data_IF_554704861187
#
_entry.id   IF_554704861187
#
_cell.length_a   1.000
_cell.length_b   1.000
_cell.length_c   1.000
_cell.angle_alpha   90.00
_cell.angle_beta   90.00
_cell.angle_gamma   90.00
#
_symmetry.space_group_name_H-M   'P 1'
#
loop_
_entity.id
_entity.type
_entity.pdbx_description
1 polymer ?
#
# COMPACT_ATOMS: atom_id res chain seq x y z
N UNK A 1 -39.73 91.48 -5.80
CA UNK A 1 -39.13 90.30 -5.40
C UNK A 1 -38.09 89.71 -6.03
N UNK A 2 -36.95 90.09 -5.31
CA UNK A 2 -35.93 89.38 -5.46
C UNK A 2 -35.84 88.09 -6.73
N UNK A 3 -35.17 88.03 -7.89
CA UNK A 3 -34.66 86.97 -8.40
C UNK A 3 -33.51 86.45 -8.09
N UNK A 4 -34.03 85.04 -7.50
CA UNK A 4 -33.10 84.10 -6.99
C UNK A 4 -31.98 83.78 -8.17
N UNK A 5 -30.73 84.53 -8.48
CA UNK A 5 -29.68 83.86 -9.29
C UNK A 5 -28.79 83.00 -8.93
N UNK A 6 -29.04 81.83 -9.07
CA UNK A 6 -28.42 80.45 -8.87
C UNK A 6 -26.79 80.76 -9.45
N UNK A 7 -25.94 80.80 -8.46
CA UNK A 7 -24.51 81.07 -8.79
C UNK A 7 -24.18 80.37 -10.06
N UNK A 8 -23.65 81.11 -11.17
CA UNK A 8 -23.17 80.29 -12.30
C UNK A 8 -22.18 79.26 -12.25
N UNK A 9 -21.04 79.47 -10.84
CA UNK A 9 -20.34 78.40 -10.45
C UNK A 9 -21.19 77.30 -9.70
N UNK A 10 -21.99 77.12 -9.32
CA UNK A 10 -22.95 76.30 -9.05
C UNK A 10 -23.34 75.45 -10.36
N UNK A 11 -23.86 76.05 -11.10
CA UNK A 11 -24.31 74.78 -12.44
C UNK A 11 -23.08 74.78 -12.92
N UNK A 12 -22.13 75.19 -13.15
CA UNK A 12 -20.79 74.76 -13.97
C UNK A 12 -20.46 73.31 -13.49
N UNK A 13 -20.02 73.52 -11.88
CA UNK A 13 -19.67 72.56 -10.71
C UNK A 13 -20.54 71.24 -11.15
N UNK A 14 -21.81 71.39 -10.98
CA UNK A 14 -22.76 70.54 -11.67
C UNK A 14 -22.85 69.60 -12.36
N UNK A 15 -22.38 70.35 -13.63
CA UNK A 15 -22.07 70.20 -15.32
C UNK A 15 -21.05 69.17 -15.60
N UNK A 16 -20.15 69.98 -14.58
CA UNK A 16 -18.72 69.36 -14.73
C UNK A 16 -18.71 67.94 -13.57
N UNK A 17 -19.60 67.71 -12.75
CA UNK A 17 -19.72 66.43 -12.19
C UNK A 17 -20.23 65.75 -13.07
N UNK A 18 -21.41 65.73 -13.85
CA UNK A 18 -22.36 65.22 -14.84
C UNK A 18 -21.20 65.35 -16.11
N UNK A 19 -20.77 66.07 -16.79
CA UNK A 19 -19.97 65.24 -18.18
C UNK A 19 -18.54 64.93 -17.41
N UNK A 20 -18.51 64.53 -16.16
CA UNK A 20 -17.54 63.54 -15.91
C UNK A 20 -17.59 62.60 -15.46
N UNK A 21 -18.76 62.05 -15.58
CA UNK A 21 -19.38 60.58 -15.87
C UNK A 21 -18.59 60.05 -17.06
N UNK A 22 -17.81 59.49 -17.12
CA UNK A 22 -16.52 59.31 -18.20
C UNK A 22 -17.38 58.43 -18.95
N UNK A 23 -18.03 58.55 -19.90
CA UNK A 23 -18.73 57.69 -21.02
C UNK A 23 -18.06 56.20 -21.24
N UNK A 24 -16.51 56.47 -21.13
CA UNK A 24 -15.54 55.62 -21.38
C UNK A 24 -15.94 54.29 -20.23
N UNK A 25 -15.75 54.54 -19.44
CA UNK A 25 -16.65 53.59 -18.16
C UNK A 25 -17.94 53.58 -18.00
N UNK A 26 -18.72 53.98 -18.41
CA UNK A 26 -19.98 53.50 -18.80
C UNK A 26 -20.46 52.23 -19.89
N UNK A 27 -19.50 52.99 -21.02
CA UNK A 27 -18.82 51.69 -22.17
C UNK A 27 -18.21 50.80 -21.75
N UNK A 28 -17.26 50.68 -20.65
CA UNK A 28 -16.50 49.36 -20.22
C UNK A 28 -17.53 48.37 -19.29
N UNK A 29 -18.25 49.78 -18.62
CA UNK A 29 -19.50 48.24 -17.90
C UNK A 29 -20.29 47.69 -18.45
N UNK A 30 -20.90 48.46 -19.36
CA UNK A 30 -21.96 48.23 -20.26
C UNK A 30 -21.26 46.68 -20.82
N UNK A 31 -19.93 46.93 -21.41
CA UNK A 31 -19.32 45.81 -22.56
C UNK A 31 -19.20 44.43 -21.06
N UNK A 32 -18.73 44.70 -20.29
CA UNK A 32 -18.84 43.82 -19.01
C UNK A 32 -19.95 43.17 -18.81
N UNK A 33 -21.06 43.86 -18.53
CA UNK A 33 -21.94 42.77 -18.39
C UNK A 33 -22.77 42.11 -18.98
N UNK A 34 -22.73 42.93 -20.84
CA UNK A 34 -23.15 42.11 -22.28
C UNK A 34 -22.18 40.93 -22.33
N UNK A 35 -21.09 40.82 -21.78
CA UNK A 35 -19.81 40.02 -22.29
C UNK A 35 -20.11 38.89 -20.37
N UNK A 36 -20.50 38.96 -19.42
CA UNK A 36 -21.44 38.06 -18.68
C UNK A 36 -22.15 37.49 -18.70
N UNK A 37 -23.39 38.65 -19.57
CA UNK A 37 -24.60 37.38 -19.75
C UNK A 37 -24.29 36.57 -21.20
N UNK A 38 -23.67 37.20 -22.23
CA UNK A 38 -22.91 35.98 -23.21
C UNK A 38 -22.40 34.56 -22.77
N UNK A 39 -21.94 34.94 -21.65
CA UNK A 39 -20.85 34.25 -21.13
C UNK A 39 -21.65 33.25 -20.36
N UNK A 40 -22.83 33.96 -19.61
CA UNK A 40 -23.73 32.56 -18.72
C UNK A 40 -24.33 31.92 -19.78
N UNK A 41 -24.89 32.58 -21.19
CA UNK A 41 -25.74 31.72 -22.26
C UNK A 41 -25.00 30.64 -22.87
N UNK A 42 -23.47 31.13 -23.29
CA UNK A 42 -22.66 29.81 -23.79
C UNK A 42 -22.08 28.96 -22.32
N UNK A 43 -22.01 29.27 -21.41
CA UNK A 43 -22.09 28.16 -20.22
C UNK A 43 -22.87 27.17 -20.19
N UNK A 44 -23.88 27.79 -20.06
CA UNK A 44 -24.97 27.15 -20.02
C UNK A 44 -25.53 26.27 -21.23
N UNK A 45 -25.06 26.78 -22.39
CA UNK A 45 -25.17 25.59 -23.88
C UNK A 45 -24.28 24.72 -24.31
N UNK A 46 -23.03 25.05 -23.42
CA UNK A 46 -22.04 24.08 -23.64
C UNK A 46 -21.95 22.87 -22.92
N UNK A 47 -22.47 23.59 -21.32
CA UNK A 47 -23.22 22.70 -20.07
C UNK A 47 -24.26 21.51 -20.20
N UNK A 48 -24.96 22.05 -21.31
CA UNK A 48 -26.05 21.27 -21.64
C UNK A 48 -25.58 20.04 -22.80
N UNK A 49 -25.23 20.75 -23.52
CA UNK A 49 -24.52 20.40 -24.99
C UNK A 49 -24.04 19.19 -24.44
N UNK A 50 -22.77 19.23 -23.76
CA UNK A 50 -22.14 18.10 -22.96
C UNK A 50 -22.67 16.85 -21.94
N UNK A 51 -23.62 17.05 -21.80
CA UNK A 51 -24.10 16.58 -21.15
C UNK A 51 -25.60 15.44 -21.79
N UNK A 52 -25.97 16.33 -23.34
CA UNK A 52 -26.48 15.77 -24.12
C UNK A 52 -25.85 14.85 -24.90
N UNK A 53 -24.43 15.23 -25.32
CA UNK A 53 -23.83 13.95 -26.14
C UNK A 53 -22.92 13.19 -25.48
N UNK A 54 -22.51 13.13 -24.38
CA UNK A 54 -21.63 12.26 -23.33
C UNK A 54 -22.66 11.37 -22.32
N UNK A 55 -23.35 12.24 -21.88
CA UNK A 55 -24.25 12.30 -20.60
C UNK A 55 -24.88 10.86 -20.69
N UNK A 56 -25.34 10.11 -22.02
CA UNK A 56 -26.13 8.97 -21.67
C UNK A 56 -25.05 7.42 -21.00
N UNK A 57 -23.67 7.60 -21.05
CA UNK A 57 -22.99 6.75 -20.22
C UNK A 57 -23.06 7.19 -18.77
N UNK A 58 -23.34 8.02 -18.22
CA UNK A 58 -23.10 8.70 -16.68
C UNK A 58 -24.87 8.11 -16.39
N UNK A 59 -24.00 7.86 -14.51
CA UNK A 59 -25.57 8.21 -13.79
C UNK A 59 -25.81 9.00 -13.79
N UNK A 60 -27.25 9.60 -13.37
CA UNK A 60 -28.18 10.85 -13.11
C UNK A 60 -27.31 11.85 -12.44
N UNK A 61 -27.02 11.34 -11.09
CA UNK A 61 -25.85 12.21 -10.23
C UNK A 61 -24.60 12.10 -10.68
N UNK A 62 -23.78 12.13 -11.09
CA UNK A 62 -22.55 12.34 -12.27
C UNK A 62 -23.18 13.15 -13.23
N UNK A 63 -24.09 12.92 -13.92
CA UNK A 63 -24.36 14.39 -14.87
C UNK A 63 -24.46 15.31 -14.37
N UNK A 64 -25.41 15.80 -13.11
CA UNK A 64 -25.40 16.42 -12.19
C UNK A 64 -24.15 17.56 -12.51
N UNK A 65 -23.31 16.71 -11.66
CA UNK A 65 -21.75 17.42 -10.75
C UNK A 65 -20.87 17.88 -12.41
N UNK A 66 -21.13 16.74 -13.26
CA UNK A 66 -20.39 17.66 -14.33
C UNK A 66 -21.23 18.72 -15.47
N UNK A 67 -22.84 18.63 -15.24
CA UNK A 67 -22.83 19.84 -15.62
C UNK A 67 -22.55 21.08 -14.92
N UNK A 68 -22.88 20.90 -13.45
CA UNK A 68 -22.73 22.11 -12.58
C UNK A 68 -20.57 22.76 -12.81
N UNK A 69 -20.02 21.62 -12.74
CA UNK A 69 -18.71 21.78 -12.90
C UNK A 69 -18.39 22.37 -14.15
N UNK A 70 -18.39 21.79 -15.55
CA UNK A 70 -18.41 22.72 -16.66
C UNK A 70 -19.45 24.06 -16.65
N UNK A 71 -20.16 24.19 -16.15
CA UNK A 71 -20.90 25.22 -16.29
C UNK A 71 -20.36 26.39 -15.55
N UNK A 72 -19.64 26.27 -14.17
CA UNK A 72 -19.11 27.43 -13.31
C UNK A 72 -17.91 27.68 -13.48
N UNK A 73 -17.05 26.40 -13.97
CA UNK A 73 -15.61 26.59 -14.89
C UNK A 73 -15.74 27.89 -15.85
N UNK A 74 -16.18 27.47 -17.36
CA UNK A 74 -16.67 28.19 -18.24
C UNK A 74 -17.26 29.69 -17.60
N UNK A 75 -18.22 29.79 -17.14
CA UNK A 75 -18.60 31.10 -16.64
C UNK A 75 -18.16 31.81 -15.74
N UNK A 76 -16.85 31.14 -15.19
CA UNK A 76 -15.75 31.93 -14.24
C UNK A 76 -15.00 32.30 -15.04
N UNK A 77 -14.52 31.74 -16.57
CA UNK A 77 -13.71 32.63 -17.33
C UNK A 77 -14.17 33.80 -17.73
N UNK A 78 -15.72 33.71 -18.52
CA UNK A 78 -16.19 35.03 -18.68
C UNK A 78 -16.11 35.86 -17.66
N UNK A 79 -17.06 35.32 -16.35
CA UNK A 79 -16.73 36.95 -15.22
C UNK A 79 -15.45 37.19 -15.52
N UNK A 80 -14.19 37.09 -15.16
CA UNK A 80 -12.28 37.17 -15.25
C UNK A 80 -12.51 38.02 -16.55
N UNK A 81 -12.94 37.14 -17.58
CA UNK A 81 -12.89 38.21 -18.57
C UNK A 81 -13.75 39.99 -18.80
N UNK A 82 -14.57 39.74 -18.14
CA UNK A 82 -15.86 40.47 -18.21
C UNK A 82 -15.13 41.71 -16.34
N UNK A 83 -14.54 41.52 -15.70
CA UNK A 83 -13.80 42.36 -15.03
C UNK A 83 -13.04 42.87 -15.28
N UNK A 84 -11.88 42.49 -16.44
CA UNK A 84 -11.03 43.09 -16.92
C UNK A 84 -11.55 43.89 -17.77
N UNK A 85 -12.49 44.01 -18.31
CA UNK A 85 -12.98 45.28 -19.09
C UNK A 85 -13.77 46.38 -18.52
N UNK A 86 -14.23 45.47 -17.10
CA UNK A 86 -14.86 46.63 -16.20
C UNK A 86 -13.49 47.18 -15.30
N UNK A 87 -12.36 47.36 -16.05
CA UNK A 87 -11.15 48.15 -15.33
C UNK A 87 -10.18 46.98 -14.26
N UNK A 88 -10.92 45.99 -13.63
CA UNK A 88 -10.35 45.54 -12.83
C UNK A 88 -8.82 44.93 -12.89
N UNK A 89 -7.66 44.93 -12.09
CA UNK A 89 -6.65 44.48 -11.95
C UNK A 89 -6.30 42.31 -12.21
N UNK A 90 -6.56 42.15 -13.52
CA UNK A 90 -6.66 40.59 -12.97
C UNK A 90 -5.21 40.03 -12.41
N UNK A 91 -4.06 40.52 -12.57
CA UNK A 91 -3.08 39.90 -11.53
C UNK A 91 -3.35 39.52 -10.49
N UNK A 92 -4.11 40.21 -9.44
CA UNK A 92 -4.39 40.09 -8.08
C UNK A 92 -5.29 38.68 -7.99
N UNK A 93 -6.19 38.35 -9.16
CA UNK A 93 -7.15 36.98 -9.33
C UNK A 93 -6.24 35.96 -9.71
N UNK A 94 -5.53 36.27 -10.76
CA UNK A 94 -4.28 35.04 -11.15
C UNK A 94 -3.16 34.47 -9.65
N UNK A 95 -2.79 35.86 -9.13
CA UNK A 95 -2.07 35.26 -7.73
C UNK A 95 -2.84 34.25 -6.95
N UNK A 96 -4.00 34.90 -6.18
CA UNK A 96 -5.08 34.37 -5.70
C UNK A 96 -5.44 32.84 -6.40
N UNK A 97 -5.57 32.31 -8.12
CA UNK A 97 -6.03 31.50 -8.30
C UNK A 97 -4.63 30.35 -8.30
N UNK A 98 -3.45 31.07 -8.60
CA UNK A 98 -2.03 30.38 -8.75
C UNK A 98 -1.66 29.56 -7.27
N UNK A 99 -2.22 30.23 -6.32
CA UNK A 99 -2.15 29.68 -4.43
C UNK A 99 -3.32 28.40 -4.63
N UNK A 100 -4.33 28.51 -4.96
CA UNK A 100 -5.53 27.96 -4.67
C UNK A 100 -4.96 26.71 -5.59
N UNK A 101 -4.64 26.88 -6.80
CA UNK A 101 -3.82 26.22 -7.61
C UNK A 101 -2.52 24.73 -7.32
N UNK A 102 -1.89 25.70 -6.47
CA UNK A 102 -0.92 25.00 -5.94
C UNK A 102 -1.57 24.10 -4.86
N UNK A 103 -2.26 24.76 -3.64
CA UNK A 103 -2.92 23.53 -2.70
C UNK A 103 -4.00 22.46 -3.52
N UNK A 104 -4.87 22.81 -4.61
CA UNK A 104 -5.19 21.89 -4.87
C UNK A 104 -4.24 21.07 -5.26
N UNK A 105 -3.35 21.07 -6.32
CA UNK A 105 -1.81 20.38 -6.60
C UNK A 105 -1.85 19.17 -5.59
N UNK A 106 -1.49 19.83 -4.34
CA UNK A 106 -1.39 19.19 -3.27
C UNK A 106 -2.68 18.28 -3.05
N UNK A 107 -3.06 18.65 -2.50
CA UNK A 107 -4.57 17.74 -2.42
C UNK A 107 -4.91 16.48 -3.12
N UNK A 108 -4.24 16.72 -4.68
CA UNK A 108 -4.51 15.92 -5.09
C UNK A 108 -3.51 14.96 -5.85
N UNK A 109 -2.15 15.67 -4.95
CA UNK A 109 -0.60 14.62 -5.32
C UNK A 109 -1.38 12.90 -5.44
N UNK A 110 -1.72 12.44 -4.09
CA UNK A 110 -1.80 11.00 -4.15
C UNK A 110 -2.58 10.41 -5.25
N UNK A 111 -3.61 11.15 -5.89
CA UNK A 111 -4.23 10.32 -6.61
C UNK A 111 -4.24 10.74 -8.23
N UNK A 112 -3.11 11.70 -8.46
CA UNK A 112 -2.43 11.44 -9.31
C UNK A 112 -1.51 10.76 -9.58
N UNK A 113 -0.84 10.61 -8.20
CA UNK A 113 0.58 9.14 -7.86
C UNK A 113 -0.05 8.04 -8.36
N UNK A 114 -1.22 7.86 -8.29
CA UNK A 114 -1.87 6.31 -8.20
C UNK A 114 -2.27 6.35 -9.24
N UNK A 115 -2.78 6.96 -10.25
CA UNK A 115 -2.85 7.58 -11.92
C UNK A 115 -1.62 7.16 -13.08
N UNK A 116 -1.09 7.80 -12.47
CA UNK A 116 0.91 7.58 -13.10
C UNK A 116 0.97 6.06 -12.74
N UNK A 117 1.11 5.61 -11.61
CA UNK A 117 1.36 4.43 -11.57
C UNK A 117 0.40 3.22 -11.79
N UNK A 118 -0.55 3.52 -11.97
CA UNK A 118 -1.08 2.64 -12.65
C UNK A 118 -0.93 2.30 -14.32
N UNK A 119 -0.64 3.60 -15.03
CA UNK A 119 0.01 3.45 -16.13
C UNK A 119 1.10 2.75 -16.30
N UNK A 120 1.97 2.88 -15.82
CA UNK A 120 2.88 2.08 -15.74
C UNK A 120 3.23 0.97 -15.41
N UNK A 121 2.42 0.60 -14.24
CA UNK A 121 2.00 -1.02 -13.93
C UNK A 121 2.09 -1.99 -15.45
N UNK A 122 0.51 -1.11 -15.97
CA UNK A 122 0.08 -2.13 -16.83
C UNK A 122 0.80 -1.66 -18.54
N UNK A 123 1.58 -0.85 -18.35
CA UNK A 123 2.81 -0.75 -19.59
C UNK A 123 3.63 -1.36 -19.45
N UNK A 124 4.16 -1.77 -18.36
CA UNK A 124 5.42 -2.44 -17.36
C UNK A 124 5.26 -3.81 -17.54
N UNK A 125 3.69 -4.08 -17.74
CA UNK A 125 3.59 -5.76 -17.21
C UNK A 125 4.32 -6.79 -16.26
N UNK A 126 4.39 -6.55 -15.76
CA UNK A 126 5.43 -7.06 -14.03
C UNK A 126 4.36 -8.19 -14.06
N UNK A 127 3.36 -8.10 -13.73
CA UNK A 127 2.66 -8.63 -13.63
C UNK A 127 0.63 -8.78 -14.34
N UNK A 128 -0.26 -10.00 -14.40
CA UNK A 128 -0.87 -9.93 -15.21
C UNK A 128 -2.00 -10.71 -14.42
N UNK A 129 -3.59 -10.09 -14.88
CA UNK A 129 -4.68 -10.80 -14.29
C UNK A 129 -4.51 -12.20 -14.02
N UNK A 130 -4.36 -12.68 -13.66
CA UNK A 130 -4.86 -14.39 -13.13
C UNK A 130 -3.28 -14.51 -11.98
N UNK A 131 -2.59 -13.73 -12.33
CA UNK A 131 -1.06 -13.59 -11.55
C UNK A 131 -1.29 -14.26 -9.92
N UNK A 132 -0.41 -15.09 -9.14
CA UNK A 132 -0.36 -14.68 -7.74
C UNK A 132 0.95 -13.94 -7.54
N UNK A 133 0.68 -13.12 -6.77
CA UNK A 133 1.61 -11.94 -6.34
C UNK A 133 1.87 -11.77 -4.85
N UNK A 134 3.33 -11.70 -4.22
CA UNK A 134 3.59 -11.28 -2.87
C UNK A 134 3.82 -10.11 -3.16
N UNK A 135 3.77 -9.36 -2.02
CA UNK A 135 4.15 -8.05 -1.85
C UNK A 135 4.78 -7.99 -0.03
N UNK A 136 5.71 -7.09 0.30
CA UNK A 136 5.92 -6.99 1.67
C UNK A 136 5.50 -5.17 1.97
N UNK A 137 4.99 -5.30 2.74
CA UNK A 137 4.25 -3.60 3.00
C UNK A 137 5.46 -2.96 4.35
N UNK A 138 5.55 -1.67 3.89
CA UNK A 138 6.94 -0.95 5.03
C UNK A 138 6.86 -1.62 6.34
N UNK A 139 5.73 -2.37 6.76
CA UNK A 139 5.71 -2.24 8.45
C UNK A 139 5.85 -3.75 8.61
N UNK A 140 6.68 -5.04 7.22
CA UNK A 140 6.65 -6.04 7.26
C UNK A 140 5.67 -7.13 7.19
N UNK A 141 3.76 -6.84 7.32
CA UNK A 141 3.33 -7.13 6.87
C UNK A 141 3.69 -7.63 5.40
N UNK A 142 2.85 -9.16 5.14
CA UNK A 142 3.21 -9.99 3.60
C UNK A 142 2.24 -9.65 3.27
N UNK A 143 1.54 -9.63 2.11
CA UNK A 143 0.23 -10.14 1.47
C UNK A 143 0.48 -10.65 0.16
N UNK A 144 -0.21 -11.81 0.17
CA UNK A 144 -0.10 -12.92 -1.47
C UNK A 144 -1.53 -12.98 -1.64
N UNK A 145 -1.58 -12.68 -2.87
CA UNK A 145 -2.81 -13.24 -3.37
C UNK A 145 -2.83 -13.17 -4.73
N UNK A 146 -4.33 -13.87 -5.65
CA UNK A 146 -4.00 -13.73 -6.89
C UNK A 146 -4.81 -12.24 -7.29
N UNK A 147 -4.37 -11.88 -8.70
CA UNK A 147 -4.72 -10.37 -9.11
C UNK A 147 -5.97 -10.71 -10.29
N UNK A 148 -7.08 -9.90 -9.12
CA UNK A 148 -8.46 -9.85 -9.96
C UNK A 148 -8.71 -8.72 -10.94
N UNK A 149 -7.53 -7.76 -10.90
CA UNK A 149 -8.02 -6.49 -11.69
C UNK A 149 -6.54 -5.28 -11.44
N UNK A 150 -6.64 -5.26 -12.41
CA UNK A 150 -5.58 -4.15 -12.38
C UNK A 150 -6.07 -2.98 -13.39
N UNK A 151 -6.80 -1.58 -12.40
CA UNK A 151 -7.39 -0.12 -12.33
C UNK A 151 -6.17 0.25 -12.69
N UNK A 152 -6.90 1.69 -12.98
CA UNK A 152 -5.72 2.93 -13.19
C UNK A 152 -5.68 3.20 -11.85
N UNK A 153 -5.98 2.92 -10.50
CA UNK A 153 -5.67 4.17 -9.43
C UNK A 153 -5.53 2.74 -8.60
N UNK A 154 -5.78 1.45 -8.60
CA UNK A 154 -5.37 0.85 -7.64
C UNK A 154 -5.48 -0.84 -8.02
N UNK A 155 -5.11 -1.94 -7.81
CA UNK A 155 -4.86 -3.32 -8.46
C UNK A 155 -5.13 -3.84 -7.06
N UNK A 156 -6.52 -5.00 -7.35
CA UNK A 156 -7.63 -5.41 -6.83
C UNK A 156 -6.59 -7.19 -6.45
N UNK A 157 -6.94 -7.95 -5.32
CA UNK A 157 -5.96 -9.14 -4.88
C UNK A 157 -7.28 -10.55 -4.05
N UNK A 158 -6.98 -11.42 -4.67
CA UNK A 158 -8.22 -12.12 -4.11
C UNK A 158 -6.79 -12.85 -3.53
N UNK A 159 -7.06 -13.03 -1.84
CA UNK A 159 -5.91 -13.93 -0.91
C UNK A 159 -6.20 -15.24 -0.90
N UNK A 160 -5.56 -16.19 -0.43
CA UNK A 160 -5.69 -17.64 -0.32
C UNK A 160 -6.90 -17.91 0.79
N UNK A 161 -6.81 -16.55 1.92
CA UNK A 161 -8.44 -16.85 2.64
C UNK A 161 -9.51 -16.42 2.24
N UNK A 162 -9.79 -15.93 0.58
CA UNK A 162 -10.72 -15.24 0.16
C UNK A 162 -11.43 -14.16 0.68
N UNK A 163 -9.86 -13.33 1.05
CA UNK A 163 -9.88 -11.90 1.37
C UNK A 163 -9.86 -10.95 -0.17
N UNK A 164 -11.17 -9.82 -0.21
CA UNK A 164 -10.55 -9.28 -1.35
C UNK A 164 -9.58 -7.77 -0.64
N UNK A 165 -8.58 -7.80 -1.53
CA UNK A 165 -7.62 -6.62 -1.08
C UNK A 165 -7.80 -5.71 -1.82
N UNK A 166 -7.69 -4.35 -1.66
CA UNK A 166 -7.73 -3.17 -2.43
C UNK A 166 -5.78 -2.51 -2.32
N UNK A 167 -5.20 -2.47 -3.37
CA UNK A 167 -4.15 -1.85 -2.90
C UNK A 167 -3.52 -0.46 -4.01
N UNK A 168 -3.60 0.56 -3.86
CA UNK A 168 -3.39 1.48 -4.49
C UNK A 168 -1.95 1.47 -5.23
N UNK A 169 -1.75 1.35 -6.29
CA UNK A 169 -0.81 1.46 -7.19
C UNK A 169 0.08 2.04 -7.13
N UNK A 170 0.70 3.47 -6.35
CA UNK A 170 1.47 3.53 -6.04
C UNK A 170 1.99 3.29 -4.72
N UNK A 171 1.54 2.49 -4.10
CA UNK A 171 2.44 1.13 -2.82
C UNK A 171 2.93 0.35 -3.26
N UNK A 172 2.27 -0.28 -4.65
CA UNK A 172 3.02 -1.66 -5.56
C UNK A 172 4.00 -1.07 -6.32
N UNK A 173 4.04 0.39 -6.77
CA UNK A 173 5.26 0.46 -7.60
C UNK A 173 6.54 0.99 -6.36
N UNK A 174 6.47 1.00 -5.60
CA UNK A 174 7.26 1.49 -3.93
C UNK A 174 7.60 0.15 -3.52
N UNK A 175 7.03 -0.90 -3.59
CA UNK A 175 7.27 -2.00 -2.55
C UNK A 175 8.02 -3.25 -3.72
N UNK A 176 8.84 -4.05 -3.34
CA UNK A 176 9.07 -5.41 -4.18
C UNK A 176 8.03 -5.85 -4.39
N UNK A 177 7.76 -6.42 -5.11
CA UNK A 177 6.92 -7.40 -5.68
C UNK A 177 7.50 -8.67 -6.47
N UNK A 178 7.13 -9.81 -5.53
CA UNK A 178 6.91 -10.83 -5.97
C UNK A 178 6.31 -11.18 -6.63
N UNK A 179 6.21 -12.00 -7.98
CA UNK A 179 5.20 -12.70 -8.97
C UNK A 179 5.86 -14.09 -8.73
N UNK A 180 4.48 -14.87 -8.56
CA UNK A 180 5.00 -16.41 -7.69
C UNK A 180 4.34 -17.52 -9.01
N UNK A 181 3.74 -16.74 -10.19
CA UNK A 181 3.26 -17.49 -10.97
C UNK A 181 3.66 -17.32 -12.39
N UNK A 182 4.81 -16.42 -11.99
CA UNK A 182 5.31 -15.92 -13.74
C UNK A 182 5.70 -17.07 -14.21
N UNK A 183 6.53 -18.39 -13.80
CA UNK A 183 7.46 -18.96 -13.98
C UNK A 183 6.77 -20.35 -13.67
N UNK A 184 6.28 -21.56 -14.93
CA UNK A 184 6.51 -22.58 -14.49
C UNK A 184 6.60 -23.75 -13.75
N UNK A 185 7.79 -23.20 -12.87
CA UNK A 185 8.19 -24.26 -12.49
C UNK A 185 8.51 -23.48 -10.99
N UNK A 186 8.73 -23.94 -9.86
CA UNK A 186 8.85 -23.42 -8.35
C UNK A 186 9.97 -24.67 -7.82
N UNK A 187 10.52 -23.57 -6.72
CA UNK A 187 11.40 -24.26 -5.97
C UNK A 187 10.81 -24.17 -4.72
N UNK A 188 10.96 -25.63 -4.25
CA UNK A 188 10.19 -25.50 -2.82
C UNK A 188 11.58 -26.08 -1.54
N UNK A 189 11.69 -25.09 -0.54
CA UNK A 189 12.91 -25.13 0.33
C UNK A 189 11.77 -25.33 1.80
N UNK A 190 12.80 -26.52 2.20
CA UNK A 190 12.39 -27.00 3.51
C UNK A 190 13.62 -27.61 4.52
N UNK A 191 13.62 -26.81 5.17
CA UNK A 191 14.83 -26.57 6.54
C UNK A 191 14.54 -27.36 7.32
N UNK A 192 15.27 -28.51 7.58
CA UNK A 192 14.91 -29.82 8.32
C UNK A 192 16.41 -29.68 9.49
N UNK A 193 16.14 -30.44 10.39
CA UNK A 193 17.13 -30.16 11.30
C UNK A 193 17.12 -31.91 11.90
N UNK A 194 18.20 -32.17 12.10
CA UNK A 194 18.88 -33.42 12.67
C UNK A 194 19.95 -33.41 13.84
N UNK A 195 19.80 -34.93 14.21
CA UNK A 195 20.80 -35.14 15.47
C UNK A 195 22.31 -35.18 15.07
N UNK A 196 23.13 -34.76 15.35
CA UNK A 196 24.28 -34.29 15.54
C UNK A 196 25.33 -36.15 15.47
N UNK A 197 24.77 -36.90 15.90
CA UNK A 197 25.41 -38.93 15.57
C UNK A 197 25.15 -39.12 14.48
N UNK A 198 24.08 -38.45 13.61
CA UNK A 198 23.56 -38.71 12.19
C UNK A 198 24.45 -39.05 11.08
N UNK A 199 24.11 -39.86 10.41
CA UNK A 199 24.90 -39.92 8.97
C UNK A 199 24.25 -39.30 8.22
N UNK A 200 24.73 -37.62 7.89
CA UNK A 200 24.51 -36.89 6.88
C UNK A 200 24.58 -37.08 5.42
N UNK A 201 25.09 -38.63 4.99
CA UNK A 201 25.41 -38.98 3.48
C UNK A 201 24.11 -39.66 3.92
N UNK A 202 23.78 -40.70 5.02
CA UNK A 202 22.54 -41.77 4.59
C UNK A 202 21.21 -40.85 4.37
N UNK A 203 21.40 -39.68 5.46
CA UNK A 203 20.39 -38.37 5.65
C UNK A 203 20.09 -37.75 4.24
N UNK A 204 20.96 -37.90 3.56
CA UNK A 204 20.76 -37.40 2.34
C UNK A 204 20.54 -38.28 1.27
N UNK A 205 20.74 -39.75 1.25
CA UNK A 205 20.44 -40.60 0.28
C UNK A 205 18.89 -40.50 0.59
N UNK A 206 18.42 -40.43 1.98
CA UNK A 206 16.87 -40.68 2.00
C UNK A 206 16.27 -39.90 1.73
N UNK A 207 16.55 -38.26 1.62
CA UNK A 207 16.16 -37.64 1.10
C UNK A 207 15.77 -37.42 -0.33
N UNK A 208 16.68 -37.93 -0.90
CA UNK A 208 16.48 -37.79 -2.60
C UNK A 208 16.01 -38.85 -2.82
N UNK A 209 15.99 -39.99 -1.74
CA UNK A 209 14.84 -41.50 -2.30
C UNK A 209 13.74 -40.59 -1.82
N UNK A 210 13.16 -40.29 -1.01
CA UNK A 210 11.77 -39.42 -0.90
C UNK A 210 11.29 -38.32 -1.89
N UNK A 211 12.37 -37.83 -2.67
CA UNK A 211 12.22 -36.90 -3.57
C UNK A 211 11.42 -37.60 -5.03
N UNK A 212 12.53 -38.52 -5.38
CA UNK A 212 12.60 -39.48 -6.41
C UNK A 212 11.11 -40.23 -6.57
N UNK A 213 10.86 -40.83 -5.51
CA UNK A 213 9.71 -41.41 -5.27
C UNK A 213 8.50 -41.02 -5.55
N UNK A 214 8.56 -39.35 -5.62
CA UNK A 214 6.73 -38.91 -5.55
C UNK A 214 6.69 -37.91 -6.91
N UNK A 215 5.97 -38.09 -7.97
CA UNK A 215 5.61 -37.78 -9.44
C UNK A 215 5.42 -36.91 -9.27
N UNK A 216 5.00 -35.75 -8.56
CA UNK A 216 5.41 -34.24 -8.23
C UNK A 216 6.19 -33.60 -8.47
N UNK A 217 7.79 -34.27 -8.42
CA UNK A 217 8.64 -33.64 -8.20
C UNK A 217 9.61 -33.81 -9.07
N UNK A 218 9.92 -32.70 -9.79
CA UNK A 218 10.72 -32.57 -11.46
C UNK A 218 12.05 -33.37 -11.18
N UNK A 219 12.47 -33.69 -12.33
CA UNK A 219 13.75 -34.67 -12.16
C UNK A 219 14.66 -33.73 -12.74
N UNK A 220 14.49 -32.44 -13.33
CA UNK A 220 15.37 -31.42 -13.69
C UNK A 220 14.30 -30.31 -13.49
N UNK A 221 15.26 -29.11 -12.43
CA UNK A 221 16.13 -29.17 -11.92
C UNK A 221 16.05 -30.27 -10.53
N UNK A 222 17.71 -30.96 -10.41
CA UNK A 222 17.62 -31.68 -9.43
C UNK A 222 17.22 -31.54 -8.00
N UNK A 223 16.44 -32.42 -7.19
CA UNK A 223 16.75 -32.62 -5.78
C UNK A 223 18.07 -32.24 -4.77
N UNK A 224 18.37 -31.27 -4.05
CA UNK A 224 19.63 -30.54 -3.56
C UNK A 224 19.38 -31.02 -1.96
N UNK A 225 20.14 -31.13 -1.27
CA UNK A 225 20.50 -31.26 0.03
C UNK A 225 21.35 -30.84 0.44
N UNK A 226 21.82 -29.51 1.23
CA UNK A 226 22.56 -28.86 1.67
C UNK A 226 22.82 -28.28 2.78
N UNK A 227 24.41 -28.25 3.84
CA UNK A 227 23.90 -28.45 5.22
C UNK A 227 24.01 -27.12 5.08
N UNK A 228 23.35 -26.76 5.77
CA UNK A 228 23.09 -24.72 6.11
C UNK A 228 23.89 -24.32 7.36
N UNK A 229 23.42 -24.74 8.32
CA UNK A 229 24.80 -24.62 9.59
C UNK A 229 24.58 -25.50 10.82
N UNK A 230 25.61 -25.44 11.57
CA UNK A 230 25.84 -26.47 12.94
C UNK A 230 24.96 -25.87 13.93
N UNK A 231 23.57 -25.86 14.64
CA UNK A 231 23.52 -25.18 15.61
C UNK A 231 23.62 -25.84 17.27
N UNK A 232 23.45 -25.49 18.06
CA UNK A 232 23.94 -26.13 19.53
C UNK A 232 23.59 -27.32 19.48
N UNK A 233 22.17 -28.03 18.95
CA UNK A 233 22.03 -29.48 19.26
C UNK A 233 21.81 -30.12 18.30
N UNK A 234 22.15 -29.62 17.09
CA UNK A 234 21.24 -30.23 15.57
C UNK A 234 22.26 -29.50 14.41
N UNK A 235 22.61 -30.47 13.21
CA UNK A 235 22.91 -30.02 12.17
C UNK A 235 21.75 -29.37 11.06
N UNK A 236 21.71 -28.08 10.48
CA UNK A 236 20.27 -27.82 10.27
C UNK A 236 20.69 -28.47 8.67
N UNK A 237 19.79 -28.78 7.45
CA UNK A 237 19.84 -29.27 6.43
C UNK A 237 18.86 -28.33 6.07
N UNK A 238 19.42 -27.70 4.76
CA UNK A 238 18.29 -27.43 3.59
C UNK A 238 17.79 -28.44 2.24
N UNK A 239 16.76 -28.87 2.30
CA UNK A 239 16.56 -29.66 1.33
C UNK A 239 15.71 -28.91 0.61
N UNK A 240 15.89 -28.84 -1.27
CA UNK A 240 15.13 -28.00 -1.92
C UNK A 240 14.55 -29.28 -3.02
N UNK A 241 13.83 -29.09 -3.38
CA UNK A 241 12.63 -29.96 -4.65
C UNK A 241 12.41 -28.65 -5.69
N UNK A 242 11.94 -29.35 -6.80
CA UNK A 242 11.39 -28.38 -7.98
C UNK A 242 10.21 -29.38 -8.21
N UNK A 243 8.78 -28.18 -8.57
CA UNK A 243 7.81 -28.18 -9.15
C UNK A 243 6.80 -27.69 -9.75
N UNK A 244 5.91 -28.26 -10.74
CA UNK A 244 5.78 -27.18 -11.29
C UNK A 244 4.48 -26.34 -10.42
N UNK A 245 3.99 -25.21 -10.91
CA UNK A 245 3.46 -23.97 -10.27
C UNK A 245 2.19 -24.68 -9.25
N UNK A 246 1.53 -24.81 -10.16
CA UNK A 246 0.01 -26.04 -10.09
C UNK A 246 0.10 -26.43 -8.54
N UNK A 247 1.08 -27.49 -8.80
CA UNK A 247 1.07 -28.47 -7.58
C UNK A 247 1.81 -27.95 -6.32
N UNK A 248 2.36 -26.44 -6.45
CA UNK A 248 3.22 -26.04 -5.33
C UNK A 248 2.67 -26.38 -3.77
N UNK A 249 1.25 -25.85 -3.73
CA UNK A 249 0.90 -26.35 -2.20
C UNK A 249 0.86 -27.92 -1.60
N UNK A 250 0.33 -28.58 -2.99
CA UNK A 250 0.15 -29.89 -2.35
C UNK A 250 1.55 -30.38 -2.43
N UNK A 251 3.01 -30.18 -3.09
CA UNK A 251 3.54 -30.76 -3.09
C UNK A 251 4.58 -30.71 -1.36
N UNK A 252 4.57 -28.91 -1.80
CA UNK A 252 5.26 -28.34 -0.31
C UNK A 252 4.37 -29.25 1.03
N UNK A 253 3.45 -29.52 1.29
CA UNK A 253 2.58 -30.06 2.29
C UNK A 253 2.84 -31.49 2.09
N UNK A 254 3.05 -32.24 1.22
CA UNK A 254 2.70 -33.79 1.25
C UNK A 254 4.25 -34.36 1.16
N UNK A 255 4.98 -33.20 0.88
CA UNK A 255 6.65 -33.68 1.02
C UNK A 255 7.23 -33.84 2.37
N UNK A 256 6.59 -33.20 3.47
CA UNK A 256 7.02 -32.53 4.70
C UNK A 256 6.40 -34.07 5.06
N UNK A 257 5.31 -34.58 5.37
CA UNK A 257 4.70 -35.81 5.58
C UNK A 257 5.32 -36.96 4.91
N UNK A 258 5.94 -37.02 3.68
CA UNK A 258 6.62 -37.81 2.98
C UNK A 258 8.12 -38.06 4.17
N UNK A 259 8.83 -36.98 4.14
CA UNK A 259 10.28 -36.86 4.80
C UNK A 259 9.77 -37.52 6.14
N UNK A 260 8.90 -37.32 7.01
CA UNK A 260 9.06 -37.72 8.31
C UNK A 260 8.78 -39.27 8.12
N UNK A 261 7.97 -39.79 7.22
CA UNK A 261 8.00 -41.18 7.34
C UNK A 261 9.27 -41.84 6.50
N UNK A 262 10.08 -41.32 5.93
CA UNK A 262 11.38 -41.47 5.55
C UNK A 262 12.28 -42.01 6.66
N UNK A 263 12.16 -40.91 7.53
CA UNK A 263 13.14 -40.83 8.59
C UNK A 263 12.69 -41.93 9.65
N UNK A 264 11.19 -42.02 9.45
CA UNK A 264 10.86 -43.00 10.62
C UNK A 264 11.23 -44.21 10.06
N UNK A 265 10.99 -44.68 8.83
CA UNK A 265 11.48 -46.25 8.34
C UNK A 265 13.30 -46.35 8.28
N UNK A 266 13.85 -44.93 8.01
CA UNK A 266 15.19 -45.48 8.36
C UNK A 266 16.11 -44.67 9.40
N UNK A 267 15.28 -45.21 10.76
CA UNK A 267 15.85 -44.74 11.74
C UNK A 267 16.36 -43.72 12.31
N UNK A 268 15.91 -42.42 11.16
CA UNK A 268 16.76 -41.37 11.68
C UNK A 268 16.18 -40.38 12.56
N UNK A 269 16.78 -39.91 13.76
CA UNK A 269 15.93 -38.93 14.88
C UNK A 269 16.20 -37.33 14.35
N UNK A 270 14.69 -37.19 14.46
CA UNK A 270 15.24 -35.83 14.32
C UNK A 270 15.42 -35.10 16.00
N UNK A 271 15.68 -34.21 15.77
CA UNK A 271 16.56 -33.77 17.57
C UNK A 271 15.33 -32.90 17.85
N UNK A 272 15.69 -33.67 19.42
CA UNK A 272 15.16 -33.06 20.44
C UNK A 272 15.71 -32.05 21.50
N UNK A 273 15.17 -31.26 21.73
CA UNK A 273 15.83 -30.13 22.87
C UNK A 273 16.33 -31.14 24.03
N UNK A 274 17.29 -31.18 24.17
CA UNK A 274 18.22 -31.43 25.44
C UNK A 274 18.47 -30.36 26.42
N UNK A 275 17.91 -29.97 27.56
CA UNK A 275 17.70 -29.10 28.49
C UNK A 275 18.96 -29.51 29.19
N UNK A 276 20.07 -29.70 29.63
CA UNK A 276 21.08 -30.33 30.60
C UNK A 276 21.27 -29.33 31.48
N UNK A 277 20.80 -29.97 33.20
CA UNK A 277 20.90 -29.03 34.11
C UNK A 277 22.29 -29.34 34.25
N UNK A 278 23.11 -28.34 34.10
CA UNK A 278 24.55 -28.51 34.97
C UNK A 278 24.20 -27.94 36.19
N UNK A 279 24.57 -29.31 36.78
CA UNK A 279 24.55 -29.06 38.61
C UNK A 279 25.80 -28.08 38.71
N UNK A 280 25.67 -27.12 38.75
CA UNK A 280 26.81 -26.32 39.50
C UNK A 280 27.06 -26.32 41.17
N UNK A 281 28.71 -26.63 41.08
CA UNK A 281 29.10 -27.02 42.10
C UNK A 281 28.72 -26.01 43.41
N UNK A 282 28.34 -24.73 42.96
CA UNK A 282 27.87 -23.66 43.96
C UNK A 282 26.77 -24.06 44.36
N UNK A 283 25.61 -24.79 43.85
CA UNK A 283 24.15 -24.69 44.43
C UNK A 283 24.47 -25.91 45.58
N UNK A 284 24.90 -27.13 45.47
CA UNK A 284 25.94 -28.03 46.52
C UNK A 284 26.37 -27.20 47.87
N UNK A 285 26.93 -26.40 47.51
CA UNK A 285 27.91 -25.68 48.91
C UNK A 285 26.35 -24.80 49.24
N UNK A 286 25.26 -24.27 48.78
CA UNK A 286 24.38 -23.30 49.65
C UNK A 286 23.81 -24.02 49.85
N UNK A 287 22.96 -25.27 49.70
CA UNK A 287 22.25 -26.34 49.88
C UNK A 287 22.76 -27.36 51.46
N UNK A 288 24.05 -27.53 51.47
CA UNK A 288 24.36 -27.73 52.70
C UNK A 288 24.75 -26.95 53.71
N UNK A 289 24.88 -25.56 53.22
CA UNK A 289 25.39 -24.39 54.20
C UNK A 289 23.97 -24.21 54.59
N UNK A 290 22.81 -24.02 54.83
CA UNK A 290 21.33 -23.72 54.71
C UNK A 290 20.44 -24.92 55.39
N UNK A 291 21.35 -26.53 54.92
CA UNK A 291 20.78 -27.34 55.81
C UNK A 291 21.52 -27.60 57.04
N UNK A 292 22.60 -27.49 57.21
CA UNK A 292 23.84 -27.19 58.27
C UNK A 292 23.45 -26.18 59.13
N UNK A 293 23.18 -24.91 59.29
CA UNK A 293 22.63 -23.86 59.43
C UNK A 293 21.05 -24.36 60.25
N UNK A 294 20.07 -24.90 59.51
CA UNK A 294 18.87 -25.30 60.14
C UNK A 294 19.19 -26.29 61.37
N UNK A 295 20.03 -26.82 61.26
CA UNK A 295 20.26 -28.39 61.71
C UNK A 295 21.19 -27.60 63.63
N UNK A 296 22.07 -26.91 63.35
CA UNK A 296 22.70 -26.31 64.03
C UNK A 296 21.51 -25.20 64.91
N UNK A 297 20.59 -24.64 64.64
CA UNK A 297 18.99 -23.69 65.10
C UNK A 297 18.44 -24.25 66.19
N UNK A 298 18.13 -25.75 64.91
CA UNK A 298 17.15 -26.97 65.84
C UNK A 298 18.19 -27.17 67.13
N UNK A 299 19.26 -27.15 66.76
CA UNK A 299 20.49 -28.23 68.59
C UNK A 299 20.09 -27.06 69.11
N UNK A 300 20.17 -25.87 69.17
CA UNK A 300 20.32 -24.89 69.99
C UNK A 300 19.08 -24.07 70.62
N UNK A 301 17.79 -24.98 70.10
CA UNK A 301 16.28 -24.76 70.81
C UNK A 301 16.12 -25.87 71.19
N UNK A 302 16.88 -26.93 71.87
CA UNK A 302 16.88 -28.20 72.60
C UNK A 302 17.48 -28.74 73.74
N UNK A 303 17.60 -27.06 73.96
CA UNK A 303 18.44 -27.15 75.60
C UNK A 303 17.92 -27.23 76.28
N UNK A 304 17.37 -28.45 77.52
CA UNK A 304 16.34 -28.42 78.49
C UNK A 304 16.37 -27.60 79.60
N UNK A 305 15.49 -26.36 79.95
CA UNK A 305 14.96 -26.15 81.35
C UNK A 305 14.88 -27.23 82.18
N UNK A 306 16.42 -27.38 82.84
CA UNK A 306 16.89 -28.08 84.11
C UNK A 306 16.90 -27.00 85.14
N UNK A 307 16.48 -26.71 86.34
CA UNK A 307 16.33 -26.70 87.19
C UNK A 307 14.54 -25.79 87.87
#
# INVERSE_FOLDING_TARGET
>A
MPSSNIPTEVTNSLKGVFTNINTDRLTEVLVAVVLCFIGFLIARFISNTFIRTIGVRFNAHQQLVWRRGIFYFIFLLFVMASLKEAGFKLSVFLGAAGILTVALGFASQTSASNLISGLFLIGEGSFEVGDTIQLTLIRGHTIEGEVISIDLLSVKLLTQDNIYVRLPNEQLIRAPVQNLSKFPIRRIPITLAINFHEDIIKVREVLLDVANKYPLVLADPKPAVTVTAFRESSIELLFAVWCQQENYLKVRDEMQERIRNGFVDNQIEIPVPKMGFVDHPLSRSLENEEIDQYASDKALKREPDLK
#
